data_IF_524175919075
#
_entry.id   IF_524175919075
#
_cell.length_a   1.000
_cell.length_b   1.000
_cell.length_c   1.000
_cell.angle_alpha   90.00
_cell.angle_beta   90.00
_cell.angle_gamma   90.00
#
_symmetry.space_group_name_H-M   'P 1'
#
loop_
_entity.id
_entity.type
_entity.pdbx_description
1 polymer ?
#
# COMPACT_ATOMS: atom_id res chain seq x y z
N UNK A 1 10.49 19.25 -9.55
CA UNK A 1 9.06 18.02 -8.87
C UNK A 1 7.88 18.80 -8.18
N UNK A 2 7.03 18.69 -9.24
CA UNK A 2 5.39 18.99 -8.58
C UNK A 2 5.20 18.11 -6.85
N UNK A 3 5.68 19.14 -5.97
CA UNK A 3 5.58 18.34 -4.52
C UNK A 3 3.84 18.20 -4.23
N UNK A 4 3.53 17.66 -4.64
CA UNK A 4 2.16 16.93 -4.17
C UNK A 4 1.65 17.56 -2.23
N UNK A 5 1.36 18.56 -2.19
CA UNK A 5 1.67 18.49 -0.51
C UNK A 5 0.91 17.74 -0.26
N UNK A 6 1.30 16.97 0.94
CA UNK A 6 0.32 15.93 1.50
C UNK A 6 -1.12 16.23 1.94
N UNK A 7 -1.71 15.09 2.08
CA UNK A 7 -3.28 15.47 3.00
C UNK A 7 -3.30 15.45 4.43
N UNK A 8 -3.26 16.43 5.16
CA UNK A 8 -3.30 16.54 6.82
C UNK A 8 -4.59 16.68 7.41
N UNK A 9 -5.06 15.78 8.44
CA UNK A 9 -6.20 15.53 9.25
C UNK A 9 -5.79 15.67 10.70
N UNK A 10 -6.01 16.93 11.03
CA UNK A 10 -6.23 16.74 12.57
C UNK A 10 -7.30 17.17 13.44
N UNK A 11 -6.81 16.43 14.30
CA UNK A 11 -8.28 16.24 15.21
C UNK A 11 -8.10 16.84 16.59
N UNK A 12 -8.83 17.21 17.66
CA UNK A 12 -8.75 17.85 18.73
C UNK A 12 -7.91 17.05 19.99
N UNK A 13 -8.56 15.92 19.84
CA UNK A 13 -7.69 14.91 20.44
C UNK A 13 -7.57 13.84 19.96
N UNK A 14 -6.79 12.35 20.71
CA UNK A 14 -6.64 11.15 20.49
C UNK A 14 -7.77 10.36 19.82
N UNK A 15 -8.84 10.56 20.37
CA UNK A 15 -9.79 9.75 19.97
C UNK A 15 -10.12 10.23 18.87
N UNK A 16 -10.59 11.26 18.50
CA UNK A 16 -10.92 11.62 17.23
C UNK A 16 -10.04 10.97 15.94
N UNK A 17 -8.72 11.21 16.10
CA UNK A 17 -7.53 10.22 15.46
C UNK A 17 -7.71 8.92 15.44
N UNK A 18 -8.25 8.29 16.92
CA UNK A 18 -8.57 6.85 16.45
C UNK A 18 -9.72 6.19 15.64
N UNK A 19 -10.98 7.33 15.50
CA UNK A 19 -11.85 7.09 15.29
C UNK A 19 -11.90 6.91 13.18
N UNK A 20 -11.00 8.08 13.06
CA UNK A 20 -11.26 8.53 11.91
C UNK A 20 -10.27 7.87 11.13
N UNK A 21 -9.09 6.91 12.02
CA UNK A 21 -7.89 5.68 11.59
C UNK A 21 -8.70 4.93 11.18
N UNK A 22 -9.80 4.61 12.24
CA UNK A 22 -10.46 3.33 11.95
C UNK A 22 -11.30 2.88 10.84
N UNK A 23 -11.82 4.00 10.32
CA UNK A 23 -13.02 5.14 8.91
C UNK A 23 -12.22 4.48 8.04
N UNK A 24 -10.74 4.92 7.88
CA UNK A 24 -9.95 4.86 6.64
C UNK A 24 -9.59 3.45 6.51
N UNK A 25 -8.88 2.78 7.52
CA UNK A 25 -9.42 1.42 7.11
C UNK A 25 -10.48 0.66 6.70
N UNK A 26 -11.42 0.42 7.65
CA UNK A 26 -12.44 0.05 7.08
C UNK A 26 -13.02 0.68 5.84
N UNK A 27 -12.78 1.76 5.56
CA UNK A 27 -13.01 2.45 3.64
C UNK A 27 -12.59 1.57 2.67
N UNK A 28 -11.18 1.33 3.69
CA UNK A 28 -9.85 0.72 2.47
C UNK A 28 -10.09 -0.62 2.33
N UNK A 29 -10.67 -1.67 2.74
CA UNK A 29 -10.75 -2.77 3.07
C UNK A 29 -12.24 -3.26 2.47
N UNK A 30 -13.09 -2.28 2.47
CA UNK A 30 -14.55 -2.12 1.58
C UNK A 30 -14.35 -1.78 0.04
N UNK A 31 -13.23 -0.55 0.04
CA UNK A 31 -12.83 -0.43 -1.23
C UNK A 31 -12.24 -1.48 -1.77
N UNK A 32 -11.05 -2.53 -1.61
CA UNK A 32 -10.82 -3.42 -1.98
C UNK A 32 -11.74 -4.71 -2.29
N UNK A 33 -12.17 -5.40 -1.11
CA UNK A 33 -13.85 -6.19 -1.33
C UNK A 33 -14.67 -5.74 -2.32
N UNK A 34 -14.70 -4.79 -2.49
CA UNK A 34 -16.34 -4.65 -2.79
C UNK A 34 -16.16 -3.05 -3.93
N UNK A 35 -15.21 -2.79 -3.93
CA UNK A 35 -14.63 -1.76 -4.87
C UNK A 35 -16.04 -0.51 -4.79
N UNK A 36 -16.33 -0.24 -3.55
CA UNK A 36 -16.84 0.72 -3.05
C UNK A 36 -16.66 1.03 -1.54
N UNK A 37 -17.45 2.05 -0.91
CA UNK A 37 -17.76 2.66 0.51
C UNK A 37 -19.14 2.66 0.39
N UNK A 38 -19.95 2.40 -0.03
CA UNK A 38 -21.30 1.97 0.10
C UNK A 38 -21.84 1.49 1.12
N UNK A 39 -22.46 1.72 2.11
CA UNK A 39 -22.91 0.01 2.52
C UNK A 39 -23.63 -0.33 2.36
N UNK A 40 -24.93 0.36 1.55
CA UNK A 40 -26.12 -0.24 1.12
C UNK A 40 -25.61 -1.25 0.09
N UNK A 41 -24.87 -0.70 -1.35
CA UNK A 41 -24.17 -1.33 -2.18
C UNK A 41 -23.67 -2.47 -1.44
N UNK A 42 -22.63 -2.42 -0.18
CA UNK A 42 -22.15 -3.51 -0.23
C UNK A 42 -22.89 -4.69 0.60
N UNK A 43 -24.53 -4.29 1.09
CA UNK A 43 -24.51 -5.43 1.94
C UNK A 43 -26.23 -6.23 0.92
N UNK A 44 -25.82 -5.31 -0.64
CA UNK A 44 -26.27 -6.00 -1.45
C UNK A 44 -25.56 -6.58 -2.21
N UNK A 45 -24.34 -6.49 -2.37
CA UNK A 45 -22.90 -7.72 -2.95
C UNK A 45 -23.32 -8.45 -2.19
N UNK A 46 -23.01 -8.55 -1.06
CA UNK A 46 -22.75 -9.61 0.00
C UNK A 46 -23.89 -10.23 -0.19
N UNK A 47 -25.29 -10.11 0.19
CA UNK A 47 -26.48 -11.37 -0.65
C UNK A 47 -26.83 -11.83 -1.99
N UNK A 48 -25.58 -11.20 -2.61
CA UNK A 48 -25.55 -11.92 -4.50
C UNK A 48 -26.80 -11.19 -5.16
N UNK A 49 -27.48 -9.77 -4.69
CA UNK A 49 -28.31 -8.69 -5.42
C UNK A 49 -27.84 -8.36 -6.48
N UNK A 50 -26.43 -7.88 -5.98
CA UNK A 50 -26.14 -7.39 -6.83
C UNK A 50 -24.17 -7.35 -7.30
N UNK A 51 -24.13 -7.49 -8.28
CA UNK A 51 -22.24 -7.62 -8.94
C UNK A 51 -21.40 -6.37 -8.34
N UNK A 52 -20.30 -7.54 -7.62
CA UNK A 52 -19.22 -6.18 -7.28
C UNK A 52 -18.65 -5.29 -8.73
N UNK A 53 -18.75 -4.17 -8.62
CA UNK A 53 -18.24 -3.08 -9.69
C UNK A 53 -16.85 -3.37 -10.41
N UNK A 54 -16.92 -2.78 -11.54
CA UNK A 54 -15.83 -2.97 -12.27
C UNK A 54 -15.04 -2.19 -12.04
N UNK A 55 -13.90 -1.94 -12.04
CA UNK A 55 -12.80 -1.07 -11.82
C UNK A 55 -12.62 -0.81 -13.42
N UNK A 56 -13.35 1.01 -13.45
CA UNK A 56 -12.64 1.66 -14.76
C UNK A 56 -11.81 1.79 -14.79
N UNK A 57 -10.43 1.20 -16.04
CA UNK A 57 -9.27 1.34 -16.34
C UNK A 57 -9.27 2.76 -17.07
N UNK A 58 -9.96 4.12 -16.59
CA UNK A 58 -9.23 5.13 -17.24
C UNK A 58 -7.62 5.55 -16.23
N UNK A 59 -7.00 5.57 -17.11
CA UNK A 59 -5.40 6.07 -16.76
C UNK A 59 -4.79 6.89 -15.64
N UNK A 60 -4.32 5.72 -14.15
CA UNK A 60 -4.27 6.04 -12.89
C UNK A 60 -3.54 8.11 -13.47
N UNK A 61 -4.77 8.62 -13.24
CA UNK A 61 -4.43 9.97 -12.53
C UNK A 61 -5.80 9.93 -11.45
N UNK A 62 -5.95 9.33 -10.38
CA UNK A 62 -7.37 9.63 -9.82
C UNK A 62 -7.54 10.74 -9.57
N UNK A 63 -8.76 11.86 -10.25
CA UNK A 63 -9.19 12.75 -9.99
C UNK A 63 -10.36 12.72 -8.75
N UNK A 64 -9.47 13.23 -7.90
CA UNK A 64 -10.35 13.68 -6.61
C UNK A 64 -12.06 14.13 -7.53
N UNK A 65 -12.91 13.61 -6.78
CA UNK A 65 -14.28 13.47 -7.65
C UNK A 65 -14.87 15.47 -6.33
N UNK A 66 -13.75 16.35 -7.31
CA UNK A 66 -14.67 17.45 -7.47
C UNK A 66 -16.10 18.28 -7.69
N UNK A 67 -17.09 17.88 -6.92
CA UNK A 67 -18.51 18.62 -6.83
C UNK A 67 -18.16 19.99 -5.83
N UNK A 68 -17.76 20.71 -7.00
CA UNK A 68 -17.73 22.54 -6.36
C UNK A 68 -19.35 22.95 -7.35
N UNK A 69 -20.38 23.50 -6.70
CA UNK A 69 -21.50 24.12 -6.81
C UNK A 69 -21.48 24.75 -8.00
N UNK A 70 -22.69 24.99 -8.69
CA UNK A 70 -22.91 26.23 -9.76
C UNK A 70 -22.87 27.66 -9.37
N UNK A 71 -22.09 28.44 -10.55
CA UNK A 71 -21.14 29.44 -10.86
C UNK A 71 -21.63 29.92 -11.90
N UNK A 72 -22.42 30.45 -12.56
CA UNK A 72 -22.68 31.29 -13.46
C UNK A 72 -21.66 32.49 -14.39
N UNK A 73 -21.14 32.29 -15.62
CA UNK A 73 -20.31 33.46 -15.07
C UNK A 73 -19.51 33.29 -17.22
N UNK A 74 -20.28 34.37 -17.82
CA UNK A 74 -20.13 34.25 -19.31
C UNK A 74 -19.16 35.20 -19.75
N UNK A 75 -18.87 34.63 -21.22
CA UNK A 75 -17.73 35.36 -22.31
C UNK A 75 -16.43 35.71 -21.84
N UNK A 76 -15.74 35.32 -23.51
CA UNK A 76 -14.43 35.86 -23.58
C UNK A 76 -13.68 34.95 -25.02
N UNK A 77 -13.83 35.61 -26.38
CA UNK A 77 -13.02 35.31 -27.07
C UNK A 77 -10.93 35.97 -27.15
N UNK A 78 -10.58 34.86 -28.53
CA UNK A 78 -9.57 35.15 -29.07
C UNK A 78 -8.56 34.78 -29.35
N UNK A 79 -7.93 34.68 -29.77
CA UNK A 79 -6.03 34.85 -29.91
C UNK A 79 -5.60 33.53 -30.54
N UNK A 80 -5.45 32.96 -32.02
CA UNK A 80 -4.49 32.94 -32.40
C UNK A 80 -3.07 33.46 -32.21
N UNK A 81 -2.23 32.28 -33.36
CA UNK A 81 -0.57 32.75 -33.32
C UNK A 81 0.71 31.78 -33.28
N UNK A 82 0.76 31.46 -34.76
CA UNK A 82 2.00 30.31 -35.36
C UNK A 82 3.70 30.86 -35.14
N UNK A 83 4.35 30.06 -35.32
CA UNK A 83 5.48 29.93 -35.77
C UNK A 83 6.45 29.09 -35.23
N UNK A 84 6.78 27.97 -36.15
CA UNK A 84 8.31 28.05 -36.98
C UNK A 84 9.66 27.57 -35.98
N UNK A 85 10.81 27.31 -36.08
CA UNK A 85 10.99 26.47 -37.21
C UNK A 85 12.84 26.12 -36.60
N UNK A 86 13.23 25.13 -37.28
CA UNK A 86 14.78 24.98 -37.39
C UNK A 86 15.77 23.96 -36.68
N UNK A 87 15.89 22.52 -36.89
CA UNK A 87 17.30 22.42 -37.76
C UNK A 87 18.11 22.09 -36.72
N UNK A 88 19.41 21.44 -36.52
CA UNK A 88 19.85 20.31 -37.60
C UNK A 88 20.92 19.69 -36.71
N UNK A 89 21.02 18.17 -36.67
CA UNK A 89 22.43 17.50 -36.17
C UNK A 89 22.45 15.79 -36.43
N UNK A 90 22.77 15.69 -37.46
CA UNK A 90 23.51 14.49 -37.94
C UNK A 90 24.87 13.73 -37.05
N UNK A 91 24.66 12.41 -36.98
CA UNK A 91 25.31 11.69 -37.59
C UNK A 91 25.48 10.10 -36.93
N UNK A 92 24.96 8.85 -37.26
CA UNK A 92 26.10 7.81 -37.56
C UNK A 92 25.68 6.25 -37.73
N UNK A 93 25.53 5.61 -39.06
CA UNK A 93 25.36 4.65 -39.60
C UNK A 93 26.23 3.64 -39.49
N UNK A 94 26.15 2.47 -39.08
CA UNK A 94 26.33 1.24 -39.48
C UNK A 94 25.63 0.16 -39.85
N UNK A 95 25.98 -0.62 -40.99
CA UNK A 95 25.69 -0.85 -42.56
C UNK A 95 25.69 -2.89 -42.02
N UNK A 96 24.46 -3.33 -42.48
CA UNK A 96 24.36 -4.43 -42.56
C UNK A 96 24.86 -5.60 -43.51
N UNK A 97 25.31 -6.51 -43.92
CA UNK A 97 25.85 -7.31 -44.65
C UNK A 97 25.18 -8.86 -44.76
N UNK A 98 24.43 -9.23 -45.75
CA UNK A 98 24.07 -10.35 -45.93
C UNK A 98 25.36 -11.50 -46.51
N UNK A 99 25.11 -12.68 -46.83
CA UNK A 99 25.38 -13.92 -47.54
C UNK A 99 24.72 -15.36 -47.01
N UNK A 100 23.73 -15.88 -48.01
CA UNK A 100 23.16 -16.97 -48.56
C UNK A 100 23.58 -18.27 -48.40
N UNK A 101 23.38 -19.50 -47.96
CA UNK A 101 22.62 -20.72 -49.28
C UNK A 101 21.69 -21.61 -48.67
N UNK A 102 20.49 -21.47 -48.96
CA UNK A 102 19.85 -22.93 -50.02
C UNK A 102 20.13 -24.16 -49.56
N UNK A 103 19.14 -24.91 -49.64
CA UNK A 103 17.80 -24.85 -50.73
C UNK A 103 16.95 -25.85 -50.27
N UNK A 104 15.46 -25.79 -50.80
CA UNK A 104 14.31 -26.60 -52.52
C UNK A 104 14.16 -27.38 -51.23
N UNK A 105 12.87 -27.66 -51.81
CA UNK A 105 11.62 -27.71 -52.47
C UNK A 105 10.95 -29.22 -52.46
N UNK A 106 9.46 -29.07 -51.82
CA UNK A 106 8.40 -30.08 -52.38
C UNK A 106 7.80 -30.18 -53.93
N UNK A 107 7.42 -31.37 -53.88
CA UNK A 107 5.94 -31.16 -55.15
C UNK A 107 5.22 -31.96 -54.97
N UNK A 108 3.64 -31.86 -54.86
CA UNK A 108 2.75 -32.40 -55.31
C UNK A 108 1.66 -33.61 -55.39
N UNK A 109 0.57 -33.57 -54.80
CA UNK A 109 -1.05 -33.20 -55.41
C UNK A 109 -1.46 -34.74 -55.63
N UNK A 110 -2.77 -35.21 -55.06
CA UNK A 110 -3.54 -35.86 -56.15
C UNK A 110 -4.01 -36.99 -55.60
N UNK A 111 -5.10 -36.79 -54.63
CA UNK A 111 -6.48 -38.02 -54.50
C UNK A 111 -6.81 -39.37 -54.52
N UNK A 112 -8.40 -39.61 -53.64
CA UNK A 112 -9.20 -40.36 -53.71
C UNK A 112 -8.63 -41.62 -52.76
N UNK A 113 -10.08 -41.51 -51.63
CA UNK A 113 -10.92 -42.18 -51.19
C UNK A 113 -10.82 -43.22 -50.27
N UNK A 114 -11.88 -43.03 -49.29
CA UNK A 114 -11.97 -44.60 -48.91
C UNK A 114 -11.63 -45.36 -48.02
N UNK A 115 -12.58 -45.20 -46.23
CA UNK A 115 -13.23 -46.05 -45.75
C UNK A 115 -12.52 -46.74 -44.35
N UNK A 116 -13.18 -46.76 -43.55
CA UNK A 116 -13.16 -47.51 -42.23
C UNK A 116 -11.86 -47.09 -41.44
N UNK A 117 -11.83 -46.64 -40.20
CA UNK A 117 -12.02 -47.10 -38.87
C UNK A 117 -12.33 -46.37 -37.43
N UNK A 118 -13.15 -46.50 -37.04
CA UNK A 118 -13.44 -46.30 -35.88
C UNK A 118 -12.88 -46.86 -34.90
N UNK A 119 -12.18 -45.04 -34.20
CA UNK A 119 -11.19 -45.59 -32.85
C UNK A 119 -11.78 -44.32 -32.17
N UNK A 120 -12.68 -44.91 -30.99
CA UNK A 120 -13.44 -44.25 -29.78
C UNK A 120 -11.85 -43.48 -29.28
N UNK A 121 -11.89 -41.79 -29.56
CA UNK A 121 -11.40 -40.97 -28.47
C UNK A 121 -12.10 -39.86 -28.08
N UNK A 122 -12.91 -39.97 -27.04
CA UNK A 122 -14.10 -39.28 -25.95
C UNK A 122 -12.64 -38.86 -25.30
N UNK A 123 -12.16 -37.37 -25.54
CA UNK A 123 -11.32 -36.84 -25.14
C UNK A 123 -12.06 -36.42 -23.77
N UNK A 124 -12.56 -36.71 -22.83
CA UNK A 124 -12.64 -36.12 -21.55
C UNK A 124 -11.97 -34.80 -21.41
N UNK A 125 -12.71 -33.70 -21.78
CA UNK A 125 -12.68 -32.44 -21.29
C UNK A 125 -12.32 -32.19 -19.69
N UNK A 126 -11.71 -32.48 -18.87
CA UNK A 126 -11.55 -31.87 -17.55
C UNK A 126 -11.58 -30.04 -17.81
N UNK A 127 -12.87 -30.12 -17.56
CA UNK A 127 -12.62 -28.16 -16.88
C UNK A 127 -12.31 -28.18 -15.28
N UNK A 128 -10.48 -27.80 -15.55
CA UNK A 128 -9.88 -27.01 -14.52
C UNK A 128 -10.69 -25.79 -13.85
N UNK A 129 -11.57 -26.24 -12.93
CA UNK A 129 -12.39 -25.64 -12.36
C UNK A 129 -11.12 -24.42 -12.04
N UNK A 130 -10.91 -23.07 -12.53
CA UNK A 130 -10.12 -22.17 -11.85
C UNK A 130 -10.86 -21.40 -10.72
N UNK A 131 -10.77 -22.12 -9.49
CA UNK A 131 -11.25 -21.48 -8.52
C UNK A 131 -10.72 -20.08 -8.23
N UNK A 132 -11.93 -19.02 -8.29
CA UNK A 132 -12.03 -17.76 -8.41
C UNK A 132 -10.91 -17.44 -7.26
N UNK A 133 -9.83 -16.77 -7.35
CA UNK A 133 -9.30 -16.35 -6.36
C UNK A 133 -9.53 -15.30 -5.12
N UNK A 134 -9.80 -15.65 -4.17
CA UNK A 134 -10.29 -14.82 -3.52
C UNK A 134 -9.86 -13.34 -2.72
N UNK A 135 -10.59 -12.75 -3.03
CA UNK A 135 -9.53 -11.01 -2.79
C UNK A 135 -9.69 -10.79 -2.12
N UNK A 136 -8.54 -10.58 -0.84
CA UNK A 136 -8.27 -10.00 0.30
C UNK A 136 -7.73 -8.73 0.52
N UNK A 137 -7.89 -8.15 1.80
CA UNK A 137 -7.39 -6.55 2.24
C UNK A 137 -6.04 -7.11 2.75
N UNK A 138 -4.89 -6.91 1.97
CA UNK A 138 -4.00 -6.84 2.58
C UNK A 138 -3.17 -5.27 3.23
N UNK A 139 -2.59 -5.16 4.37
CA UNK A 139 -2.62 -4.32 5.42
C UNK A 139 -1.41 -4.95 6.04
N UNK A 140 -0.37 -3.34 6.02
CA UNK A 140 1.03 -3.38 7.03
C UNK A 140 1.10 -2.33 7.78
N UNK A 141 0.80 -2.86 9.18
CA UNK A 141 1.61 -1.89 10.62
C UNK A 141 2.67 -2.17 11.16
N UNK A 142 2.75 -0.85 12.03
CA UNK A 142 3.82 -0.87 11.76
C UNK A 142 3.21 -0.93 14.03
N UNK A 143 4.48 -0.67 15.07
CA UNK A 143 4.05 -0.73 16.40
C UNK A 143 4.42 0.28 16.99
N UNK A 144 4.46 0.46 18.25
CA UNK A 144 4.10 1.79 19.18
C UNK A 144 2.69 1.68 19.17
N UNK A 145 2.93 3.67 19.81
CA UNK A 145 1.55 3.93 20.04
C UNK A 145 0.23 3.93 18.79
N UNK A 146 0.65 3.56 17.68
CA UNK A 146 -0.27 2.91 16.72
C UNK A 146 -1.17 2.03 17.08
N UNK A 147 -0.71 0.82 17.84
CA UNK A 147 -1.18 -0.41 18.34
C UNK A 147 -2.87 0.07 19.26
N UNK A 148 -2.25 1.13 20.30
CA UNK A 148 -3.12 1.58 20.97
C UNK A 148 -4.22 2.14 19.77
N UNK A 149 -4.20 3.25 19.28
CA UNK A 149 -5.29 3.79 17.92
C UNK A 149 -5.91 2.34 17.54
N UNK A 150 -5.77 1.58 17.04
CA UNK A 150 -5.83 0.93 16.46
C UNK A 150 -6.84 -0.24 17.41
N UNK A 151 -6.24 -0.49 18.77
CA UNK A 151 -7.54 -1.62 19.73
C UNK A 151 -8.77 -0.03 19.81
N UNK A 152 -8.37 1.10 19.98
CA UNK A 152 -9.32 2.00 20.42
C UNK A 152 -10.06 2.10 19.20
N UNK A 153 -9.49 2.33 18.19
CA UNK A 153 -10.68 2.41 16.51
C UNK A 153 -11.49 1.49 16.26
N UNK A 154 -10.61 0.15 16.22
CA UNK A 154 -11.38 -0.75 15.40
C UNK A 154 -11.86 -1.46 16.65
N UNK A 155 -11.52 -2.20 17.62
CA UNK A 155 -11.99 -3.25 18.56
C UNK A 155 -13.38 -2.72 18.90
N UNK A 156 -13.72 -1.56 18.90
CA UNK A 156 -14.81 -0.83 18.76
C UNK A 156 -16.28 -1.03 17.88
N UNK A 157 -15.91 -1.51 16.63
CA UNK A 157 -16.35 -1.52 15.42
C UNK A 157 -15.94 -2.62 14.44
N UNK A 158 -15.97 -3.61 15.09
CA UNK A 158 -15.62 -4.99 14.90
C UNK A 158 -16.85 -5.86 13.34
N UNK A 159 -18.05 -4.99 14.17
CA UNK A 159 -18.93 -5.32 12.63
C UNK A 159 -19.13 -4.59 11.23
N UNK A 160 -18.29 -3.73 11.33
CA UNK A 160 -17.68 -3.54 10.00
C UNK A 160 -16.86 -4.26 9.45
N UNK A 161 -16.06 -5.07 9.99
CA UNK A 161 -14.88 -5.55 9.61
C UNK A 161 -14.88 -7.21 8.93
N UNK A 162 -14.58 -7.61 8.42
CA UNK A 162 -14.21 -8.79 7.55
C UNK A 162 -12.90 -9.44 7.73
N UNK A 163 -12.78 -9.93 9.29
CA UNK A 163 -11.23 -10.46 9.59
C UNK A 163 -11.08 -11.26 8.84
N UNK A 164 -12.01 -12.49 8.32
CA UNK A 164 -11.49 -13.56 7.88
C UNK A 164 -10.81 -13.35 6.10
N UNK A 165 -10.94 -12.20 6.03
CA UNK A 165 -10.35 -11.50 4.58
C UNK A 165 -9.23 -10.79 4.61
N UNK A 166 -8.46 -10.49 5.79
CA UNK A 166 -7.16 -9.69 5.80
C UNK A 166 -6.52 -10.46 5.87
N UNK A 167 -5.08 -10.21 5.26
CA UNK A 167 -3.79 -10.39 5.80
C UNK A 167 -3.09 -9.12 6.00
N UNK A 168 -2.80 -9.44 7.48
CA UNK A 168 -1.87 -8.55 8.61
C UNK A 168 -0.55 -8.74 7.91
N UNK A 169 0.36 -7.75 8.43
CA UNK A 169 1.75 -7.64 7.95
C UNK A 169 2.46 -6.89 9.00
N UNK A 170 3.96 -6.45 9.14
CA UNK A 170 4.54 -5.94 9.57
C UNK A 170 5.34 -4.47 9.35
N UNK A 171 5.13 -3.03 9.35
CA UNK A 171 6.43 -2.90 8.59
C UNK A 171 7.90 -2.96 8.69
N UNK A 172 7.42 -3.00 10.00
CA UNK A 172 9.04 -3.40 10.85
C UNK A 172 9.12 -4.74 12.55
N UNK A 173 9.75 -4.96 12.49
CA UNK A 173 9.61 -5.90 13.79
C UNK A 173 11.11 -5.58 14.68
N UNK A 174 10.77 -5.75 16.01
CA UNK A 174 11.98 -5.85 17.00
C UNK A 174 12.53 -7.21 16.96
N UNK A 175 13.93 -7.69 16.84
CA UNK A 175 13.89 -8.92 17.18
C UNK A 175 14.58 -9.54 18.31
N UNK A 176 13.23 -9.31 19.11
CA UNK A 176 12.92 -10.02 20.68
C UNK A 176 11.94 -10.88 19.97
N UNK A 177 11.89 -11.89 21.59
CA UNK A 177 10.79 -12.65 22.24
C UNK A 177 9.39 -11.83 21.94
N UNK A 178 8.41 -12.56 21.51
CA UNK A 178 7.27 -12.52 21.06
C UNK A 178 6.37 -11.64 22.62
N UNK A 179 6.67 -12.23 23.77
CA UNK A 179 6.74 -11.68 25.18
C UNK A 179 6.93 -10.91 25.48
N UNK A 180 8.03 -10.51 24.96
CA UNK A 180 8.68 -8.82 25.07
C UNK A 180 7.93 -7.91 24.76
N UNK A 181 7.57 -6.74 26.06
CA UNK A 181 7.01 -5.36 25.32
C UNK A 181 7.52 -4.59 23.98
N UNK A 182 8.46 -4.88 23.56
CA UNK A 182 9.04 -4.63 22.77
C UNK A 182 8.92 -4.98 21.20
N UNK A 183 8.22 -6.38 21.03
CA UNK A 183 7.87 -6.91 19.70
C UNK A 183 6.52 -6.02 19.65
N UNK A 184 6.73 -5.91 18.18
CA UNK A 184 5.26 -5.26 17.50
C UNK A 184 3.97 -5.75 17.46
N UNK A 185 4.57 -7.35 16.93
CA UNK A 185 3.48 -8.61 16.68
C UNK A 185 2.83 -9.21 17.77
N UNK A 186 3.84 -9.13 19.26
CA UNK A 186 3.80 -9.64 20.74
C UNK A 186 2.55 -8.75 21.42
N UNK A 187 2.65 -7.14 20.89
CA UNK A 187 1.57 -6.23 21.35
C UNK A 187 0.63 -5.76 20.59
N UNK A 188 0.78 -6.42 19.48
CA UNK A 188 -0.79 -6.12 18.31
C UNK A 188 -1.71 -7.53 18.66
N UNK A 189 -0.98 -9.02 19.47
CA UNK A 189 -1.46 -9.94 19.08
C UNK A 189 -2.18 -9.61 20.90
N UNK A 190 -1.76 -9.36 21.77
CA UNK A 190 -2.01 -8.94 22.51
C UNK A 190 -2.96 -7.97 22.85
N UNK A 191 -3.00 -6.78 22.27
CA UNK A 191 -3.87 -5.62 21.91
C UNK A 191 -5.27 -6.02 21.27
N UNK A 192 -4.37 -6.61 20.43
CA UNK A 192 -6.29 -6.54 19.09
C UNK A 192 -6.49 -7.78 19.06
N UNK A 193 -5.43 -8.63 18.28
CA UNK A 193 -5.58 -10.08 17.75
C UNK A 193 -6.20 -11.11 19.12
N UNK A 194 -6.10 -10.94 20.02
CA UNK A 194 -6.86 -11.44 21.12
C UNK A 194 -8.15 -11.38 21.63
N UNK A 195 -8.54 -9.79 20.94
CA UNK A 195 -9.69 -9.64 21.06
C UNK A 195 -11.28 -9.82 19.65
N UNK A 196 -10.18 -10.06 18.74
CA UNK A 196 -11.48 -10.46 17.85
C UNK A 196 -12.25 -11.43 17.86
N UNK A 197 -13.37 -10.63 17.82
CA UNK A 197 -14.53 -11.80 18.36
C UNK A 197 -15.21 -12.46 17.40
N UNK A 198 -15.39 -13.99 17.71
CA UNK A 198 -15.85 -14.68 16.81
C UNK A 198 -14.94 -15.69 15.82
N UNK A 199 -15.95 -16.73 15.41
CA UNK A 199 -14.72 -17.52 14.14
C UNK A 199 -13.66 -17.09 13.33
N UNK A 200 -14.29 -15.73 12.88
CA UNK A 200 -13.66 -15.43 11.38
C UNK A 200 -12.35 -14.55 12.08
N UNK A 201 -11.30 -15.15 11.58
CA UNK A 201 -10.23 -14.94 11.77
C UNK A 201 -9.19 -14.26 11.25
N UNK A 202 -8.34 -13.17 11.16
CA UNK A 202 -7.28 -12.57 10.44
C UNK A 202 -6.37 -13.51 10.14
N UNK A 203 -5.48 -13.12 8.47
CA UNK A 203 -4.03 -13.99 8.59
C UNK A 203 -3.16 -13.16 8.77
N UNK A 204 -2.18 -13.41 10.13
CA UNK A 204 -1.32 -12.65 10.12
C UNK A 204 0.21 -13.36 9.91
N UNK A 205 1.28 -12.47 9.58
CA UNK A 205 2.18 -12.82 8.68
C UNK A 205 3.48 -11.56 9.74
N UNK A 206 3.98 -12.55 10.47
CA UNK A 206 4.90 -11.72 11.64
C UNK A 206 6.54 -12.71 11.28
N UNK A 207 7.43 -11.88 11.49
CA UNK A 207 8.46 -13.07 11.80
C UNK A 207 8.60 -14.32 12.65
N UNK A 208 9.57 -15.29 12.33
CA UNK A 208 9.88 -16.60 13.17
C UNK A 208 10.53 -16.03 14.51
N UNK A 209 10.44 -16.32 15.22
CA UNK A 209 10.86 -15.85 16.78
C UNK A 209 11.97 -16.98 16.67
N UNK A 210 12.31 -18.09 16.11
CA UNK A 210 13.46 -18.90 16.22
C UNK A 210 14.44 -17.59 15.71
N UNK A 211 14.44 -17.01 14.79
CA UNK A 211 15.24 -16.69 13.96
C UNK A 211 16.02 -14.95 14.63
N UNK A 212 14.97 -14.70 15.58
CA UNK A 212 15.80 -13.25 16.60
C UNK A 212 17.08 -12.89 16.45
N UNK A 213 18.14 -13.49 16.88
CA UNK A 213 19.58 -13.68 17.30
C UNK A 213 20.33 -13.90 15.29
N UNK A 214 19.66 -13.57 14.68
CA UNK A 214 19.95 -13.81 13.08
C UNK A 214 19.12 -12.22 11.94
N UNK A 215 19.61 -11.25 11.91
CA UNK A 215 18.94 -10.13 11.89
C UNK A 215 18.61 -10.55 10.12
N UNK A 216 19.88 -11.02 9.65
CA UNK A 216 19.72 -11.20 7.96
C UNK A 216 18.84 -12.19 7.67
N UNK A 217 19.00 -13.29 8.23
CA UNK A 217 18.32 -14.44 8.12
C UNK A 217 16.61 -14.54 8.15
N UNK A 218 15.98 -13.56 9.48
CA UNK A 218 15.12 -12.86 9.53
C UNK A 218 14.81 -12.29 8.76
N UNK A 219 14.83 -11.80 8.20
CA UNK A 219 14.45 -10.66 7.15
C UNK A 219 14.41 -11.16 5.75
N UNK A 220 14.91 -12.28 5.32
CA UNK A 220 15.45 -13.14 4.43
C UNK A 220 13.89 -14.24 4.61
N UNK A 221 13.67 -14.84 5.69
CA UNK A 221 12.43 -15.57 5.69
C UNK A 221 11.23 -14.12 5.33
N UNK A 222 11.04 -13.51 5.70
CA UNK A 222 10.17 -12.55 5.99
C UNK A 222 9.68 -11.71 4.27
N UNK A 223 11.06 -11.69 3.74
CA UNK A 223 10.47 -11.36 2.32
C UNK A 223 10.12 -12.72 2.12
N UNK A 224 10.95 -13.97 2.34
CA UNK A 224 10.38 -15.10 1.23
C UNK A 224 8.69 -15.52 1.75
N UNK A 225 7.93 -15.06 3.07
CA UNK A 225 6.43 -14.52 3.25
C UNK A 225 6.23 -13.96 1.99
N UNK A 226 6.41 -12.60 2.17
CA UNK A 226 6.11 -11.89 1.24
C UNK A 226 5.90 -11.97 -0.16
N UNK A 227 7.06 -12.65 -0.75
CA UNK A 227 7.01 -13.16 -2.24
C UNK A 227 6.14 -14.09 -2.68
N UNK A 228 5.88 -14.64 -1.24
CA UNK A 228 5.27 -15.72 -1.69
C UNK A 228 3.14 -15.43 -1.59
N UNK A 229 3.19 -14.48 -1.21
CA UNK A 229 1.90 -14.06 -0.81
C UNK A 229 1.55 -12.98 -2.27
N UNK A 230 2.41 -12.45 -2.31
CA UNK A 230 2.39 -11.29 -3.58
C UNK A 230 2.67 -11.55 -5.17
N UNK A 231 3.58 -12.19 -5.40
CA UNK A 231 4.42 -12.51 -6.38
C UNK A 231 4.11 -14.12 -7.13
N UNK A 232 2.33 -14.24 -6.78
CA UNK A 232 1.97 -15.32 -7.40
C UNK A 232 1.00 -15.21 -8.47
N UNK A 233 1.52 -14.23 -8.98
CA UNK A 233 1.75 -13.69 -10.98
C UNK A 233 3.08 -13.48 -11.33
N UNK A 234 3.12 -14.30 -12.35
CA UNK A 234 4.21 -13.88 -12.99
C UNK A 234 4.62 -12.26 -13.04
N UNK A 235 5.63 -11.40 -12.68
CA UNK A 235 6.03 -10.30 -12.88
C UNK A 235 5.63 -9.22 -11.60
N UNK A 236 5.13 -9.57 -10.46
CA UNK A 236 5.54 -8.32 -9.13
C UNK A 236 6.60 -7.65 -9.00
N UNK A 237 7.03 -6.78 -9.34
CA UNK A 237 8.67 -6.18 -9.36
C UNK A 237 8.43 -5.53 -7.54
N UNK A 238 7.12 -5.37 -6.97
CA UNK A 238 6.95 -4.64 -5.57
C UNK A 238 5.78 -5.43 -5.28
N UNK A 239 5.68 -5.76 -3.77
CA UNK A 239 4.43 -5.92 -3.22
C UNK A 239 3.32 -4.54 -3.11
N UNK A 240 1.96 -4.64 -3.49
CA UNK A 240 0.84 -3.42 -3.24
C UNK A 240 0.08 -4.29 -1.98
N UNK A 241 0.85 -3.23 -1.06
CA UNK A 241 -0.30 -3.17 0.34
C UNK A 241 -1.40 -2.40 -0.18
N UNK A 242 -2.59 -2.72 0.54
CA UNK A 242 -3.95 -1.85 0.56
C UNK A 242 -3.74 -0.69 0.66
N UNK A 243 -3.56 -0.94 2.08
CA UNK A 243 -2.90 0.70 3.12
C UNK A 243 -1.84 0.38 3.90
N UNK A 244 -0.76 0.93 4.19
CA UNK A 244 0.22 0.77 5.29
C UNK A 244 0.25 2.09 6.22
N UNK A 245 0.05 1.08 7.73
CA UNK A 245 -0.16 2.50 8.70
C UNK A 245 1.35 2.74 9.17
N UNK A 246 1.79 3.65 9.25
CA UNK A 246 3.29 4.25 9.72
C UNK A 246 2.96 5.43 10.95
N UNK A 247 3.43 4.90 12.29
CA UNK A 247 4.05 5.80 12.95
C UNK A 247 5.26 6.81 12.61
N UNK A 248 5.33 7.93 12.97
CA UNK A 248 6.60 8.50 13.13
C UNK A 248 7.22 8.76 14.29
N UNK A 249 8.49 8.74 14.69
CA UNK A 249 8.92 8.99 16.07
C UNK A 249 9.45 10.70 16.34
N UNK A 250 10.24 11.14 17.49
CA UNK A 250 10.75 12.04 17.62
C UNK A 250 11.31 12.75 16.86
N UNK A 251 12.51 11.75 16.30
CA UNK A 251 13.77 12.02 15.19
C UNK A 251 13.53 11.98 13.61
N UNK A 252 12.36 11.36 13.22
CA UNK A 252 11.75 11.34 12.08
C UNK A 252 11.80 9.96 11.54
N UNK A 253 12.20 9.20 12.15
CA UNK A 253 12.23 7.34 11.75
C UNK A 253 10.78 7.32 11.39
N UNK A 254 10.74 6.14 11.09
CA UNK A 254 9.38 5.57 10.35
C UNK A 254 9.73 4.18 10.10
N UNK A 255 9.14 3.03 10.83
CA UNK A 255 8.95 1.61 11.06
C UNK A 255 10.51 1.66 11.32
N UNK A 256 11.28 1.46 11.25
CA UNK A 256 12.92 0.92 11.61
C UNK A 256 14.08 1.63 10.48
N UNK A 257 13.39 2.36 9.81
CA UNK A 257 14.07 3.69 9.20
C UNK A 257 14.58 4.50 9.63
N UNK A 258 16.07 4.53 9.95
CA UNK A 258 15.81 5.68 10.84
C UNK A 258 17.16 6.94 9.89
N UNK A 259 16.94 8.15 10.35
CA UNK A 259 17.88 9.12 10.31
C UNK A 259 19.46 8.97 9.79
N UNK A 260 20.41 9.41 9.04
CA UNK A 260 21.68 9.37 9.07
C UNK A 260 21.78 7.55 8.77
N UNK A 261 20.99 6.57 8.58
CA UNK A 261 21.30 5.21 8.57
C UNK A 261 21.31 4.72 6.90
N UNK A 262 21.83 5.90 6.10
CA UNK A 262 22.19 5.73 5.17
C UNK A 262 22.24 4.69 4.03
N UNK A 263 22.91 2.93 4.65
CA UNK A 263 22.58 2.20 3.52
C UNK A 263 21.14 1.75 3.42
N UNK A 264 19.92 1.46 4.83
CA UNK A 264 19.05 1.08 4.75
C UNK A 264 17.94 2.11 3.85
N UNK A 265 18.67 3.53 3.68
CA UNK A 265 17.52 4.73 3.11
C UNK A 265 18.02 4.37 1.67
N UNK A 266 18.92 4.01 0.96
CA UNK A 266 19.30 3.95 0.10
C UNK A 266 19.13 2.60 -0.69
N UNK A 267 18.45 1.53 0.45
CA UNK A 267 18.03 0.43 -0.69
C UNK A 267 16.89 0.20 -1.41
N UNK A 268 16.75 -0.62 -2.96
CA UNK A 268 16.36 -0.56 -3.87
C UNK A 268 15.35 -1.44 -4.37
N UNK A 269 16.23 -3.07 -4.00
CA UNK A 269 16.46 -3.94 -4.62
C UNK A 269 15.08 -4.84 -3.57
N UNK A 270 15.94 -5.17 -2.65
CA UNK A 270 15.16 -5.71 -1.22
C UNK A 270 13.86 -5.02 -1.03
N UNK A 271 12.68 -5.94 -0.78
CA UNK A 271 11.63 -5.96 -0.02
C UNK A 271 11.45 -5.80 1.50
N UNK A 272 12.17 -6.86 2.11
CA UNK A 272 12.96 -6.23 3.48
C UNK A 272 14.05 -6.58 4.21
N UNK A 273 14.67 -5.26 4.94
CA UNK A 273 16.15 -5.37 5.36
C UNK A 273 16.20 -5.79 6.41
N UNK A 274 17.47 -6.60 6.87
CA UNK A 274 17.88 -6.00 8.13
C UNK A 274 18.27 -5.01 8.88
N UNK A 275 18.03 -4.54 10.06
CA UNK A 275 18.61 -3.15 10.95
C UNK A 275 19.44 -3.88 12.39
N UNK A 276 20.73 -3.58 12.25
CA UNK A 276 22.00 -3.57 13.63
C UNK A 276 21.87 -2.47 13.81
N UNK A 277 22.19 -2.27 15.00
CA UNK A 277 22.53 -1.26 15.62
C UNK A 277 21.97 0.16 15.66
N UNK A 278 20.47 -0.61 15.35
CA UNK A 278 19.52 0.23 15.79
C UNK A 278 19.70 1.91 16.57
N UNK A 279 19.36 3.26 16.64
CA UNK A 279 20.21 4.33 17.10
C UNK A 279 19.81 4.19 18.89
N UNK A 280 17.65 3.51 19.25
CA UNK A 280 17.15 3.72 20.09
C UNK A 280 16.42 2.17 20.17
N UNK A 281 16.09 1.85 21.35
CA UNK A 281 15.69 0.57 21.54
C UNK A 281 16.40 -0.33 21.37
N UNK A 282 15.57 -2.03 20.96
CA UNK A 282 16.55 -2.98 20.73
C UNK A 282 17.22 -2.68 19.66
N UNK A 283 18.52 -3.09 19.31
CA UNK A 283 19.44 -3.48 18.05
C UNK A 283 18.82 -3.56 17.46
N UNK A 284 18.74 -4.90 17.24
CA UNK A 284 18.47 -5.87 16.19
C UNK A 284 16.63 -5.56 15.45
N UNK A 285 16.63 -5.56 14.26
CA UNK A 285 15.15 -5.28 13.70
C UNK A 285 15.29 -5.26 12.24
N UNK A 286 14.36 -6.15 11.92
CA UNK A 286 14.09 -5.55 10.40
C UNK A 286 13.06 -4.97 9.62
N UNK A 287 13.14 -4.59 8.56
CA UNK A 287 11.75 -3.43 7.90
C UNK A 287 11.96 -3.54 6.52
N UNK A 288 10.46 -3.40 6.07
CA UNK A 288 10.27 -2.78 5.30
C UNK A 288 11.01 -2.04 4.59
N UNK A 289 11.52 -1.87 3.07
CA UNK A 289 11.97 -1.32 2.37
C UNK A 289 11.46 0.18 1.85
N UNK A 290 11.71 1.39 1.54
CA UNK A 290 11.29 2.43 1.20
C UNK A 290 10.87 2.14 -0.31
N UNK A 291 11.03 1.83 -1.03
CA UNK A 291 10.65 1.60 -2.57
C UNK A 291 9.37 0.14 -1.88
N UNK A 292 9.22 -0.16 -0.89
CA UNK A 292 7.60 -1.19 -0.78
C UNK A 292 6.90 -0.44 -0.15
N UNK A 293 7.44 1.03 0.47
CA UNK A 293 6.61 1.45 1.79
C UNK A 293 5.64 2.35 0.50
N UNK A 294 6.47 2.98 -0.33
CA UNK A 294 5.84 3.95 -1.40
C UNK A 294 5.37 3.13 -2.66
N UNK A 295 5.40 1.86 -2.55
CA UNK A 295 4.52 1.25 -3.19
C UNK A 295 3.25 1.31 -2.87
N UNK A 296 2.78 1.26 -1.60
CA UNK A 296 1.12 1.26 -1.25
C UNK A 296 0.63 1.95 -1.83
N UNK A 297 -0.69 1.21 -2.08
CA UNK A 297 -2.11 1.76 -2.78
C UNK A 297 -2.02 3.48 -1.71
N UNK A 298 -1.86 3.18 -0.33
CA UNK A 298 -1.90 4.07 0.13
C UNK A 298 -1.52 3.78 1.41
N UNK A 299 -1.13 5.45 1.90
CA UNK A 299 0.28 5.39 3.20
C UNK A 299 -0.47 6.18 4.47
N UNK A 300 -0.35 6.10 5.39
CA UNK A 300 -0.97 6.75 6.14
C UNK A 300 -0.45 6.98 7.50
N UNK A 301 0.07 7.81 7.79
CA UNK A 301 0.90 8.58 9.07
C UNK A 301 0.09 8.63 10.11
N UNK A 302 -0.01 8.39 11.09
CA UNK A 302 -0.40 8.02 12.22
C UNK A 302 0.05 8.82 13.74
N UNK A 303 0.50 9.71 13.91
CA UNK A 303 1.12 10.67 14.82
C UNK A 303 0.85 11.74 15.73
N UNK A 304 0.91 11.69 16.95
CA UNK A 304 -0.12 12.11 18.29
C UNK A 304 1.08 12.90 19.12
N UNK A 305 0.83 13.57 19.73
CA UNK A 305 0.97 14.01 20.94
C UNK A 305 2.16 15.19 20.77
N UNK A 306 2.01 16.25 21.76
CA UNK A 306 2.76 17.49 21.73
C UNK A 306 4.05 17.14 21.46
N UNK A 307 5.36 15.99 21.92
CA UNK A 307 5.75 15.49 21.56
C UNK A 307 6.50 15.80 20.14
N UNK A 308 5.28 15.23 19.10
CA UNK A 308 5.75 15.12 17.80
C UNK A 308 5.68 16.51 16.80
N UNK A 309 5.72 17.78 17.68
CA UNK A 309 5.48 18.93 16.73
C UNK A 309 6.59 19.28 16.23
N UNK A 310 7.86 19.03 17.06
CA UNK A 310 8.98 20.12 16.36
C UNK A 310 9.80 18.85 15.14
N UNK A 311 9.33 17.64 14.96
CA UNK A 311 9.66 16.72 14.01
C UNK A 311 8.50 17.00 12.98
N UNK A 312 7.41 17.09 13.15
CA UNK A 312 6.52 17.33 11.80
C UNK A 312 6.41 18.50 11.46
N UNK A 313 6.88 19.76 12.10
CA UNK A 313 7.38 21.04 11.85
C UNK A 313 8.57 20.65 10.30
N UNK A 314 9.67 20.19 10.85
CA UNK A 314 11.07 19.37 10.11
C UNK A 314 10.32 18.97 8.79
N UNK A 315 9.58 17.81 9.14
CA UNK A 315 9.27 17.07 7.94
C UNK A 315 8.60 18.13 6.99
N UNK A 316 7.39 18.76 7.35
CA UNK A 316 6.59 19.62 6.55
C UNK A 316 7.64 20.47 5.81
N UNK A 317 8.29 21.30 6.72
CA UNK A 317 8.92 22.71 6.18
C UNK A 317 10.05 22.50 5.98
N UNK A 318 10.61 21.43 6.00
CA UNK A 318 12.10 21.00 5.43
C UNK A 318 12.53 19.66 4.93
N UNK A 319 11.98 19.14 3.81
CA UNK A 319 11.94 18.15 3.34
C UNK A 319 13.33 17.20 3.05
N UNK A 320 13.83 18.42 2.33
CA UNK A 320 15.58 18.47 2.43
C UNK A 320 17.10 17.66 2.87
N UNK A 321 16.46 17.60 4.32
CA UNK A 321 16.76 17.59 5.24
C UNK A 321 16.86 15.84 5.28
N UNK A 322 16.00 14.94 4.25
CA UNK A 322 16.24 13.46 3.78
C UNK A 322 15.63 13.00 5.26
N UNK A 323 14.60 13.11 5.99
CA UNK A 323 14.10 12.08 7.23
C UNK A 323 13.28 11.30 6.38
N UNK A 324 13.23 9.86 7.04
CA UNK A 324 12.82 8.94 6.02
C UNK A 324 11.16 8.74 6.26
N UNK A 325 10.54 9.40 7.08
CA UNK A 325 9.10 10.11 6.85
C UNK A 325 8.83 11.07 5.76
N UNK A 326 9.90 11.69 5.77
CA UNK A 326 10.23 13.39 4.17
C UNK A 326 10.14 12.54 3.03
N UNK A 327 11.03 11.58 2.90
CA UNK A 327 10.75 10.79 1.84
C UNK A 327 10.28 9.46 1.01
N UNK A 328 9.39 9.22 2.66
CA UNK A 328 8.21 8.66 2.09
C UNK A 328 7.07 9.62 1.58
N UNK A 329 6.54 10.53 2.43
CA UNK A 329 6.18 11.41 2.30
C UNK A 329 5.97 12.13 0.77
N UNK A 330 7.13 12.53 0.22
CA UNK A 330 7.69 12.59 -1.21
C UNK A 330 7.55 11.21 -2.38
N UNK A 331 8.10 10.55 -2.07
CA UNK A 331 8.41 9.05 -3.05
C UNK A 331 6.44 8.54 -2.99
N UNK A 332 6.00 8.73 -1.98
CA UNK A 332 4.70 8.24 -2.31
C UNK A 332 3.10 9.36 -2.27
N UNK A 333 3.88 10.67 -2.86
CA UNK A 333 3.19 11.69 -3.28
C UNK A 333 1.47 11.36 -3.77
N UNK A 334 0.25 12.07 -3.21
CA UNK A 334 -0.58 11.49 -3.61
C UNK A 334 -1.13 10.33 -3.29
N UNK A 335 -0.55 9.26 -2.42
CA UNK A 335 -0.96 8.83 -1.86
C UNK A 335 -0.85 8.37 -0.06
N UNK A 336 -0.75 9.87 0.41
CA UNK A 336 0.00 9.85 1.61
C UNK A 336 -0.97 10.70 2.52
N UNK A 337 -1.63 10.16 3.44
CA UNK A 337 -2.03 11.32 4.39
C UNK A 337 -1.76 11.33 5.86
N UNK A 338 -1.54 11.91 6.09
CA UNK A 338 -0.91 12.50 7.93
C UNK A 338 -2.71 12.43 8.99
N UNK A 339 -2.87 11.76 10.19
CA UNK A 339 -3.65 11.54 10.84
C UNK A 339 -2.67 11.96 12.36
N UNK A 340 -3.16 13.47 12.58
CA UNK A 340 -2.42 13.84 13.77
C UNK A 340 -3.73 14.54 14.92
N UNK A 341 -3.09 14.86 16.14
CA UNK A 341 -3.64 15.95 16.85
C UNK A 341 -3.35 16.93 16.98
N UNK A 342 -3.98 17.96 17.44
CA UNK A 342 -3.72 19.22 17.30
C UNK A 342 -2.47 19.57 17.92
N UNK A 343 -2.07 18.99 19.22
CA UNK A 343 -0.76 18.98 19.72
C UNK A 343 0.30 18.73 18.59
N UNK A 344 0.17 17.69 18.33
CA UNK A 344 1.31 17.23 16.97
C UNK A 344 1.77 18.49 16.50
N UNK A 345 0.57 19.15 15.91
CA UNK A 345 0.58 20.55 14.47
C UNK A 345 1.37 21.66 15.42
N UNK A 346 1.61 21.97 17.37
CA UNK A 346 1.56 22.81 17.72
C UNK A 346 2.64 23.68 17.26
N UNK A 347 3.44 23.46 16.79
CA UNK A 347 4.99 24.32 16.41
C UNK A 347 4.78 24.79 14.41
N UNK A 348 3.45 24.74 13.86
CA UNK A 348 3.20 24.07 12.38
C UNK A 348 2.04 25.36 12.34
N UNK A 349 2.17 26.50 11.97
CA UNK A 349 1.13 27.63 11.24
C UNK A 349 0.66 27.83 10.22
N UNK A 350 1.30 27.30 9.40
CA UNK A 350 1.01 27.98 7.63
C UNK A 350 1.01 26.20 6.74
N UNK A 351 0.15 25.52 7.33
CA UNK A 351 -0.29 24.28 6.89
C UNK A 351 -2.03 24.40 6.42
N UNK A 352 -2.26 23.22 5.14
CA UNK A 352 -3.46 23.69 5.21
C UNK A 352 -3.93 22.52 5.97
N UNK A 353 -4.67 22.40 6.80
CA UNK A 353 -5.49 20.96 7.00
C UNK A 353 -7.19 20.71 6.43
N UNK A 354 -7.19 19.43 6.56
CA UNK A 354 -8.40 19.40 5.67
C UNK A 354 -9.52 18.51 6.68
N UNK A 355 -10.89 18.87 6.63
CA UNK A 355 -11.79 17.94 7.65
C UNK A 355 -11.28 16.62 6.81
N UNK A 356 -11.56 15.72 7.63
CA UNK A 356 -11.76 14.21 7.36
C UNK A 356 -13.77 14.67 6.88
N UNK A 357 -13.79 13.40 6.22
CA UNK A 357 -15.04 12.85 6.41
C UNK A 357 -14.62 11.10 6.55
N UNK A 358 -16.05 10.90 7.01
CA UNK A 358 -16.31 9.92 7.46
C UNK A 358 -16.94 8.72 6.27
N UNK A 359 -16.41 7.84 5.79
CA UNK A 359 -16.90 6.69 4.33
C UNK A 359 -17.67 5.92 5.01
N UNK A 360 -17.16 5.13 5.76
CA UNK A 360 -18.00 3.63 6.02
C UNK A 360 -18.21 3.56 7.92
N UNK A 361 -17.89 4.02 8.46
CA UNK A 361 -18.68 4.59 9.53
C UNK A 361 -19.54 5.88 10.25
N UNK A 362 -20.78 5.47 10.49
CA UNK A 362 -21.56 6.89 11.02
C UNK A 362 -20.22 7.86 11.75
N UNK A 363 -20.22 8.90 11.32
CA UNK A 363 -19.94 10.05 12.40
C UNK A 363 -19.92 9.92 13.56
N UNK A 364 -19.06 10.32 14.39
CA UNK A 364 -18.95 9.94 16.34
C UNK A 364 -19.79 11.31 16.39
N UNK A 365 -20.62 11.04 16.92
CA UNK A 365 -21.91 12.34 17.89
C UNK A 365 -20.55 12.75 19.07
N UNK A 366 -20.19 13.67 18.49
CA UNK A 366 -19.37 14.87 19.50
C UNK A 366 -20.34 15.80 20.26
#
# INVERSE_FOLDING_TARGET
>A
MTTTVPIIYSFPEFLGVAEAVADLIISSQNQTLYNTTDLKQIALIKAGQVKRPSVNKTNSSLSIINQSGNGNGNNGLNGNGNGSTGSSGATLSVSASNTQSTSNLNPDTLSASSTNLAANNKIKKEKKILKKQEIRFKIAISGGSLIKILNQGLLTRQEFIEWDKWDIYFADERLVPFDSPDSNYGQAKLEIFDHIKGDKQPRIFHIDESLIDDPQEAADDYEKQLIQQFAKKDSVKLPMFDLLLLGCAPDGHIASLFPNHGESLREKLAWCIPVSNAPSGPSNRITLSIPVICHAARVAFVVEGLTKAPIIKTIMERPEKGLPSSIVNEGAAGRVSWFVDDAALNDLYDITKKKYKYLSIPEPNH
#
